data_IF_514481045909
#
_entry.id   IF_514481045909
#
_cell.length_a   1.000
_cell.length_b   1.000
_cell.length_c   1.000
_cell.angle_alpha   90.00
_cell.angle_beta   90.00
_cell.angle_gamma   90.00
#
_symmetry.space_group_name_H-M   'P 1'
#
loop_
_entity.id
_entity.type
_entity.pdbx_description
1 polymer ?
#
# COMPACT_ATOMS: atom_id res chain seq x y z
N UNK A 1 -32.12 -14.34 -5.17
CA UNK A 1 -32.51 -13.79 -3.68
C UNK A 1 -31.87 -13.10 -2.83
N UNK A 2 -32.05 -11.73 -2.70
CA UNK A 2 -31.28 -10.33 -2.03
C UNK A 2 -31.32 -10.62 -0.03
N UNK A 3 -30.49 -10.77 0.03
CA UNK A 3 -30.10 -11.39 1.63
C UNK A 3 -30.68 -10.22 2.52
N UNK A 4 -31.85 -9.55 2.44
CA UNK A 4 -32.20 -8.57 3.60
C UNK A 4 -31.53 -9.18 5.25
N UNK A 5 -30.35 -8.25 5.06
CA UNK A 5 -29.66 -8.49 6.91
C UNK A 5 -30.26 -7.41 7.60
N UNK A 6 -30.74 -7.88 8.44
CA UNK A 6 -31.68 -6.98 9.40
C UNK A 6 -30.71 -6.20 10.79
N UNK A 7 -29.36 -6.16 10.09
CA UNK A 7 -28.22 -5.54 11.28
C UNK A 7 -27.59 -4.22 10.30
N UNK A 8 -28.71 -3.40 10.54
CA UNK A 8 -27.62 -1.59 9.74
C UNK A 8 -26.01 -1.98 10.30
N UNK A 9 -25.26 -2.31 9.33
CA UNK A 9 -24.60 -2.87 9.30
C UNK A 9 -23.21 -1.22 9.39
N UNK A 10 -23.04 -0.75 10.68
CA UNK A 10 -22.44 0.13 10.92
C UNK A 10 -21.19 0.02 11.06
N UNK A 11 -20.76 -0.51 9.72
CA UNK A 11 -18.60 -0.78 9.39
C UNK A 11 -18.62 0.83 9.95
N UNK A 12 -19.05 2.38 9.85
CA UNK A 12 -17.99 3.70 10.55
C UNK A 12 -17.77 3.26 11.92
N UNK A 13 -19.14 3.22 12.30
CA UNK A 13 -18.53 3.02 14.19
C UNK A 13 -17.95 2.06 14.39
N UNK A 14 -17.50 0.68 13.75
CA UNK A 14 -16.58 -0.19 13.77
C UNK A 14 -15.44 0.76 13.61
N UNK A 15 -14.92 1.56 12.60
CA UNK A 15 -13.72 1.90 12.06
C UNK A 15 -13.39 2.90 12.98
N UNK A 16 -14.38 3.54 13.55
CA UNK A 16 -14.06 4.80 14.73
C UNK A 16 -13.48 4.48 15.89
N UNK A 17 -14.05 2.65 16.50
CA UNK A 17 -13.58 2.23 17.47
C UNK A 17 -12.42 1.87 17.54
N UNK A 18 -11.79 1.01 16.44
CA UNK A 18 -11.07 0.76 15.47
C UNK A 18 -9.40 2.10 15.79
N UNK A 19 -9.76 3.14 15.38
CA UNK A 19 -8.95 4.05 15.40
C UNK A 19 -8.68 4.45 17.04
N UNK A 20 -9.71 4.63 17.02
CA UNK A 20 -9.79 5.36 18.92
C UNK A 20 -8.81 4.32 19.69
N UNK A 21 -9.26 3.16 19.25
CA UNK A 21 -8.08 1.80 20.86
C UNK A 21 -6.54 2.06 19.69
N UNK A 22 -6.41 2.00 18.75
CA UNK A 22 -5.04 2.28 18.34
C UNK A 22 -4.22 3.51 18.56
N UNK A 23 -5.50 4.49 19.16
CA UNK A 23 -4.87 5.65 19.33
C UNK A 23 -4.46 5.97 20.76
N UNK A 24 -5.10 4.81 21.46
CA UNK A 24 -4.85 4.87 22.96
C UNK A 24 -3.68 3.78 23.15
N UNK A 25 -3.52 2.83 21.85
CA UNK A 25 -2.00 1.77 22.07
C UNK A 25 -1.10 2.76 22.07
N UNK A 26 -1.27 3.73 21.34
CA UNK A 26 -0.14 4.67 21.06
C UNK A 26 0.62 5.67 21.88
N UNK A 27 -0.52 6.27 22.63
CA UNK A 27 -0.54 7.02 24.02
C UNK A 27 0.23 6.63 25.23
N UNK A 28 -0.30 5.18 25.46
CA UNK A 28 0.26 4.18 26.01
C UNK A 28 1.71 3.44 26.06
N UNK A 29 1.53 3.10 24.97
CA UNK A 29 3.12 2.77 24.72
C UNK A 29 4.65 3.77 24.39
N UNK A 30 3.82 5.10 24.07
CA UNK A 30 4.47 5.80 23.89
C UNK A 30 5.32 7.35 25.11
N UNK A 31 4.54 6.54 26.18
CA UNK A 31 4.36 7.40 27.39
C UNK A 31 5.45 7.60 28.22
N UNK A 32 6.39 6.04 28.11
CA UNK A 32 7.62 5.82 28.52
C UNK A 32 9.08 6.58 27.10
N UNK A 33 8.61 7.64 25.68
CA UNK A 33 9.65 7.67 24.95
C UNK A 33 9.97 6.92 24.41
N UNK A 34 9.26 5.49 23.79
CA UNK A 34 9.51 4.79 22.58
C UNK A 34 11.07 3.71 23.05
N UNK A 35 11.27 2.86 22.29
CA UNK A 35 12.27 1.50 22.59
C UNK A 35 13.34 1.88 21.57
N UNK A 36 14.18 1.82 21.73
CA UNK A 36 15.67 2.02 20.70
C UNK A 36 15.33 2.39 19.50
N UNK A 37 15.91 3.35 18.80
CA UNK A 37 15.82 3.38 17.13
C UNK A 37 16.60 2.30 16.74
N UNK A 38 15.35 2.57 15.50
CA UNK A 38 16.17 1.24 14.54
C UNK A 38 17.62 1.97 13.99
N UNK A 39 18.43 0.66 13.52
CA UNK A 39 20.16 0.81 13.62
C UNK A 39 20.29 2.26 12.39
N UNK A 40 18.96 1.92 11.27
CA UNK A 40 19.36 3.06 10.15
C UNK A 40 17.81 4.46 10.32
N UNK A 41 18.21 4.64 11.26
CA UNK A 41 17.01 5.75 11.63
C UNK A 41 18.15 6.98 12.41
N UNK A 42 17.76 8.45 12.37
CA UNK A 42 19.16 9.52 12.57
C UNK A 42 18.94 9.63 14.63
N UNK A 43 20.07 10.50 14.82
CA UNK A 43 19.52 10.49 15.86
C UNK A 43 18.93 12.14 16.35
N UNK A 44 18.22 11.93 17.35
CA UNK A 44 17.44 13.41 18.07
C UNK A 44 18.42 14.65 18.21
N UNK A 45 17.84 15.44 16.75
CA UNK A 45 18.75 16.58 16.65
C UNK A 45 19.29 16.44 15.03
N UNK A 46 19.52 15.44 14.67
CA UNK A 46 19.59 15.29 13.42
C UNK A 46 18.98 15.45 12.14
N UNK A 47 19.54 15.65 11.13
CA UNK A 47 17.88 15.57 9.73
C UNK A 47 17.61 14.17 9.62
N UNK A 48 16.27 13.90 9.57
CA UNK A 48 15.98 12.54 9.35
C UNK A 48 15.97 12.33 7.84
N UNK A 49 16.29 10.81 7.83
CA UNK A 49 15.82 10.61 5.86
C UNK A 49 15.08 11.11 4.84
N UNK A 50 13.86 11.66 5.64
CA UNK A 50 12.82 12.19 5.37
C UNK A 50 12.52 13.82 5.92
N UNK A 51 14.32 14.31 5.71
CA UNK A 51 14.12 15.93 5.74
C UNK A 51 13.66 16.18 7.17
N UNK A 52 12.62 16.10 8.22
CA UNK A 52 12.16 16.43 8.88
C UNK A 52 13.30 16.26 10.44
N UNK A 53 13.47 17.34 11.09
CA UNK A 53 14.59 17.37 12.22
C UNK A 53 14.05 16.31 13.37
N UNK A 54 15.23 15.14 13.73
CA UNK A 54 14.15 14.31 15.25
C UNK A 54 14.14 15.09 16.06
N UNK A 55 13.44 14.85 16.62
CA UNK A 55 12.64 15.91 18.04
C UNK A 55 12.95 14.43 19.38
N UNK A 56 13.20 14.92 20.33
CA UNK A 56 13.03 14.51 21.25
C UNK A 56 11.71 14.26 21.98
N UNK A 57 10.95 14.68 21.64
CA UNK A 57 9.26 14.76 22.36
C UNK A 57 9.02 13.40 21.65
N UNK A 58 7.35 13.76 21.92
CA UNK A 58 6.06 12.15 21.72
C UNK A 58 6.74 11.73 20.32
N UNK A 59 6.96 12.54 19.73
CA UNK A 59 6.65 12.61 18.27
C UNK A 59 8.25 12.45 18.04
N UNK A 60 8.84 11.25 16.93
CA UNK A 60 10.62 11.28 16.53
C UNK A 60 10.44 12.54 15.55
N UNK A 61 9.59 11.90 14.33
CA UNK A 61 8.98 13.46 13.31
C UNK A 61 7.39 13.93 13.75
N UNK A 62 7.24 14.67 14.12
CA UNK A 62 5.85 15.39 14.58
C UNK A 62 5.25 15.53 13.03
N UNK A 63 5.46 16.30 12.20
CA UNK A 63 4.71 16.55 10.91
C UNK A 63 4.93 15.18 10.10
N UNK A 64 5.76 14.13 9.54
CA UNK A 64 5.41 13.15 9.13
C UNK A 64 4.74 12.38 9.73
N UNK A 65 4.64 12.59 11.22
CA UNK A 65 3.76 11.36 11.99
C UNK A 65 2.44 11.79 11.23
N UNK A 66 1.82 13.23 12.12
CA UNK A 66 0.56 13.82 11.76
C UNK A 66 0.17 13.96 10.36
N UNK A 67 0.88 13.80 9.34
CA UNK A 67 0.81 13.96 7.74
C UNK A 67 -0.14 12.33 7.51
N UNK A 68 0.05 11.37 8.09
CA UNK A 68 -0.54 10.72 8.15
C UNK A 68 -1.76 10.58 8.47
N UNK A 69 -2.47 11.50 9.46
CA UNK A 69 -3.93 11.55 9.82
C UNK A 69 -4.95 11.40 8.04
N UNK A 70 -4.29 11.91 7.04
CA UNK A 70 -4.95 12.02 5.80
C UNK A 70 -5.51 10.82 5.34
N UNK A 71 -4.63 9.55 5.34
CA UNK A 71 -5.05 8.33 5.41
C UNK A 71 -6.05 7.55 6.42
N UNK A 72 -5.65 7.90 7.44
CA UNK A 72 -7.04 7.71 8.54
C UNK A 72 -8.57 8.40 7.97
N UNK A 73 -8.68 9.60 7.84
CA UNK A 73 -9.59 10.40 7.31
C UNK A 73 -9.95 9.84 6.02
N UNK A 74 -9.61 9.20 5.09
CA UNK A 74 -9.75 8.97 3.95
C UNK A 74 -10.58 7.62 4.27
N UNK A 75 -9.79 6.51 5.12
CA UNK A 75 -10.08 5.23 5.15
C UNK A 75 -11.59 5.25 6.27
N UNK A 76 -11.58 6.27 6.87
CA UNK A 76 -13.08 6.51 7.74
C UNK A 76 -13.91 6.88 6.90
N UNK A 77 -13.99 7.72 5.74
CA UNK A 77 -15.05 7.99 4.34
C UNK A 77 -15.09 6.91 4.01
N UNK A 78 -14.25 6.23 3.83
CA UNK A 78 -14.91 4.69 3.03
C UNK A 78 -15.30 4.01 4.15
N UNK A 79 -15.13 3.52 4.92
CA UNK A 79 -16.35 2.98 6.24
C UNK A 79 -17.74 3.33 6.33
N UNK A 80 -17.70 5.13 5.92
CA UNK A 80 -18.64 5.18 5.87
C UNK A 80 -19.77 5.52 4.89
N UNK A 81 -18.87 5.35 3.44
CA UNK A 81 -19.70 5.24 2.51
C UNK A 81 -20.08 3.62 2.12
N UNK A 82 -19.27 2.38 2.76
CA UNK A 82 -19.86 1.35 2.78
C UNK A 82 -20.63 0.95 3.72
N UNK A 83 -20.92 1.81 5.04
CA UNK A 83 -22.44 1.93 5.70
C UNK A 83 -23.55 2.16 5.26
N UNK A 84 -23.21 3.58 4.42
CA UNK A 84 -24.48 3.91 3.71
C UNK A 84 -24.99 3.17 2.44
N UNK A 85 -24.06 2.55 1.60
CA UNK A 85 -24.61 1.18 0.71
C UNK A 85 -25.05 0.03 1.07
N UNK A 86 -24.39 -0.15 2.38
CA UNK A 86 -25.40 -1.23 2.87
C UNK A 86 -26.80 -1.09 3.64
N UNK A 87 -26.64 0.18 3.86
CA UNK A 87 -27.65 0.51 4.54
C UNK A 87 -28.99 0.87 3.32
N UNK A 88 -28.45 1.35 2.40
CA UNK A 88 -29.38 1.92 0.88
C UNK A 88 -29.35 0.85 -0.09
N UNK A 89 -28.72 -0.35 -0.17
CA UNK A 89 -28.66 -1.28 -0.76
C UNK A 89 -28.02 -1.18 -1.92
N UNK A 90 -26.98 -0.11 -2.16
CA UNK A 90 -26.13 0.08 -3.02
C UNK A 90 -25.30 -0.92 -3.56
N UNK A 91 -24.49 -0.93 -4.84
CA UNK A 91 -23.64 -2.35 -4.93
C UNK A 91 -22.23 -1.11 -4.52
N UNK A 92 -21.73 -2.45 -3.58
CA UNK A 92 -20.23 -1.73 -3.30
C UNK A 92 -19.00 -1.70 -3.79
N UNK A 93 -18.01 -0.90 -3.89
CA UNK A 93 -17.27 -0.83 -4.28
C UNK A 93 -16.47 -2.68 -4.48
N UNK A 94 -16.04 -2.56 -5.89
CA UNK A 94 -15.42 -4.00 -6.26
C UNK A 94 -16.44 -5.12 -6.60
N UNK A 95 -17.62 -4.69 -6.18
CA UNK A 95 -18.83 -5.72 -6.49
C UNK A 95 -19.19 -6.60 -5.22
N UNK A 96 -18.46 -6.41 -4.23
CA UNK A 96 -18.25 -7.15 -2.55
C UNK A 96 -17.83 -6.17 -1.63
N UNK A 97 -18.83 -5.97 -0.57
CA UNK A 97 -18.55 -5.70 0.78
C UNK A 97 -17.37 -6.36 1.06
N UNK A 98 -16.77 -7.60 1.39
CA UNK A 98 -15.95 -8.46 1.99
C UNK A 98 -14.86 -7.42 1.16
N UNK A 99 -14.24 -7.72 0.17
CA UNK A 99 -13.51 -7.05 -0.21
C UNK A 99 -13.68 -5.76 -0.04
N UNK A 100 -13.94 -4.69 -0.14
CA UNK A 100 -14.39 -3.28 0.04
C UNK A 100 -14.40 -2.49 1.56
N UNK A 101 -14.49 -3.72 2.38
CA UNK A 101 -14.22 -3.38 3.73
C UNK A 101 -12.58 -3.66 4.17
N UNK A 102 -12.31 -4.93 3.32
CA UNK A 102 -10.63 -5.19 2.97
C UNK A 102 -10.01 -4.00 2.77
N UNK A 103 -10.45 -3.53 1.92
CA UNK A 103 -9.85 -2.44 1.21
C UNK A 103 -9.74 -1.14 2.13
N UNK A 104 -10.89 -0.95 2.69
CA UNK A 104 -11.10 0.38 3.69
C UNK A 104 -10.12 0.27 4.26
N UNK A 105 -10.43 -0.76 4.85
CA UNK A 105 -9.50 -1.54 6.48
C UNK A 105 -7.46 -1.07 5.61
N UNK A 106 -7.08 -1.77 4.87
CA UNK A 106 -5.67 -1.90 4.12
C UNK A 106 -5.40 0.06 3.99
N UNK A 107 -6.57 0.68 3.38
CA UNK A 107 -6.26 2.26 3.47
C UNK A 107 -6.05 2.95 4.81
N UNK A 108 -7.02 2.15 6.02
CA UNK A 108 -6.97 3.21 7.11
C UNK A 108 -5.94 2.66 8.04
N UNK A 109 -5.06 1.51 7.64
CA UNK A 109 -3.87 0.90 8.23
C UNK A 109 -2.86 1.54 7.83
N UNK A 110 -2.62 1.83 6.79
CA UNK A 110 -1.42 2.77 6.07
C UNK A 110 -0.95 4.32 7.05
N UNK A 111 -2.53 4.78 7.53
CA UNK A 111 -1.83 5.77 8.54
C UNK A 111 -0.85 5.41 9.60
N UNK A 112 -1.62 4.34 10.78
CA UNK A 112 -1.11 3.97 11.99
C UNK A 112 0.32 3.20 11.85
N UNK A 113 0.38 2.29 10.21
CA UNK A 113 1.67 2.11 10.20
C UNK A 113 2.82 2.78 10.01
N UNK A 114 2.42 3.55 8.76
CA UNK A 114 3.38 4.90 8.31
C UNK A 114 3.81 5.90 9.81
N UNK A 115 2.78 6.38 11.00
CA UNK A 115 3.00 7.02 11.78
C UNK A 115 3.88 6.16 12.81
N UNK A 116 3.67 4.88 13.01
CA UNK A 116 4.44 4.03 14.05
C UNK A 116 5.97 4.49 13.26
N UNK A 117 6.10 4.11 12.17
CA UNK A 117 7.64 4.38 11.52
C UNK A 117 7.97 5.97 11.95
N UNK A 118 7.16 7.00 11.61
CA UNK A 118 7.78 8.60 11.51
C UNK A 118 7.90 8.44 13.14
N UNK A 119 6.79 8.10 14.32
CA UNK A 119 6.81 8.63 15.37
C UNK A 119 7.87 7.82 16.10
N UNK A 120 8.17 6.78 16.28
CA UNK A 120 8.72 6.29 17.17
C UNK A 120 10.31 5.93 16.57
N UNK A 121 10.24 5.56 15.30
CA UNK A 121 11.60 5.25 14.84
C UNK A 121 12.53 3.95 15.24
N UNK A 122 11.41 2.91 15.19
CA UNK A 122 11.76 1.78 16.13
C UNK A 122 11.62 0.61 15.09
N UNK A 123 12.15 -0.91 14.84
CA UNK A 123 12.08 -1.34 14.40
C UNK A 123 10.79 -2.37 13.99
N UNK A 124 9.82 -2.12 15.23
CA UNK A 124 8.79 -2.00 14.88
C UNK A 124 7.93 -1.35 14.25
N UNK A 125 8.49 0.02 14.44
CA UNK A 125 7.41 1.14 13.41
C UNK A 125 7.96 1.10 12.32
N UNK A 126 9.23 0.21 11.57
CA UNK A 126 9.91 0.20 10.22
C UNK A 126 8.93 -1.05 9.70
N UNK A 127 8.47 -2.01 10.78
CA UNK A 127 7.90 -3.42 10.43
C UNK A 127 6.20 -2.69 10.06
N UNK A 128 6.16 -2.46 10.62
CA UNK A 128 4.56 -2.13 11.07
C UNK A 128 3.92 -1.02 9.60
N UNK A 129 4.96 0.05 9.31
CA UNK A 129 4.88 0.64 8.09
C UNK A 129 5.16 -0.19 6.92
N UNK A 130 5.58 -0.62 6.63
CA UNK A 130 6.03 -2.17 5.48
C UNK A 130 4.60 -3.13 5.49
N UNK A 131 4.60 -3.54 6.38
CA UNK A 131 3.56 -4.49 6.41
C UNK A 131 1.65 -3.92 6.28
N UNK A 132 1.68 -3.09 6.35
CA UNK A 132 0.87 -1.67 5.70
C UNK A 132 0.76 -1.28 4.53
N UNK A 133 1.82 -1.10 3.92
CA UNK A 133 2.03 -0.61 2.74
C UNK A 133 1.91 -1.94 1.89
N UNK A 134 2.58 -3.39 2.12
CA UNK A 134 2.01 -4.66 1.56
C UNK A 134 0.58 -5.35 1.62
N UNK A 135 -0.04 -4.82 2.56
CA UNK A 135 -1.71 -4.73 2.99
C UNK A 135 -1.98 -4.37 1.83
N UNK A 136 -2.10 -3.17 1.67
CA UNK A 136 -2.79 -2.48 0.20
C UNK A 136 -2.53 -2.55 -0.81
N UNK A 137 -1.25 -2.95 -1.44
CA UNK A 137 -0.99 -3.16 -2.77
C UNK A 137 -1.19 -4.81 -2.65
N UNK A 138 -1.37 -5.70 -2.36
CA UNK A 138 -1.51 -7.40 -2.13
C UNK A 138 -3.13 -7.27 -2.65
N UNK A 139 -3.58 -6.18 -2.57
CA UNK A 139 -5.15 -5.91 -2.32
C UNK A 139 -5.43 -5.76 -3.67
N UNK A 140 -4.81 -4.63 -4.20
CA UNK A 140 -5.32 -4.65 -5.76
C UNK A 140 -4.78 -5.37 -7.26
N UNK A 141 -3.58 -6.05 -6.91
CA UNK A 141 -3.36 -6.94 -7.71
C UNK A 141 -3.27 -8.23 -7.62
N UNK A 142 -3.76 -8.99 -7.07
CA UNK A 142 -4.57 -10.17 -6.39
C UNK A 142 -6.27 -9.82 -6.79
N UNK A 143 -6.50 -8.97 -6.63
CA UNK A 143 -8.38 -9.05 -7.09
C UNK A 143 -8.44 -8.62 -8.84
N UNK A 144 -7.33 -7.59 -9.24
CA UNK A 144 -6.79 -8.12 -10.58
C UNK A 144 -7.00 -9.67 -11.53
N UNK A 145 -6.17 -10.54 -10.79
CA UNK A 145 -5.90 -12.20 -10.94
C UNK A 145 -7.42 -12.66 -10.88
N UNK A 146 -7.60 -11.99 -9.43
CA UNK A 146 -9.33 -12.67 -9.48
C UNK A 146 -10.60 -12.29 -10.68
N UNK A 147 -10.20 -11.24 -10.94
CA UNK A 147 -10.83 -10.77 -12.15
C UNK A 147 -10.59 -11.53 -13.93
N UNK A 148 -9.34 -12.21 -13.72
CA UNK A 148 -8.60 -12.54 -15.09
C UNK A 148 -8.29 -14.14 -15.15
N UNK A 149 -8.51 -14.51 -14.30
CA UNK A 149 -8.68 -15.98 -13.65
C UNK A 149 -10.23 -16.75 -13.14
N UNK A 150 -10.97 -15.62 -12.44
CA UNK A 150 -11.84 -15.89 -11.97
C UNK A 150 -11.61 -17.08 -10.48
N UNK A 151 -10.59 -16.46 -9.95
CA UNK A 151 -10.86 -17.03 -8.69
C UNK A 151 -11.98 -16.86 -7.22
N UNK A 152 -12.06 -18.13 -7.23
CA UNK A 152 -12.77 -18.19 -5.98
C UNK A 152 -12.70 -16.87 -5.30
N UNK A 153 -13.93 -16.51 -4.09
CA UNK A 153 -14.01 -15.88 -2.64
C UNK A 153 -12.81 -16.55 -2.00
N UNK A 154 -13.21 -17.50 -1.60
CA UNK A 154 -11.93 -18.02 -0.83
C UNK A 154 -10.79 -18.23 -1.21
N UNK A 155 -10.58 -18.47 -2.54
CA UNK A 155 -8.75 -18.41 -2.78
C UNK A 155 -8.29 -17.11 -2.61
N UNK A 156 -8.69 -15.82 -3.18
CA UNK A 156 -8.66 -14.61 -3.22
C UNK A 156 -8.17 -14.20 -1.60
N UNK A 157 -8.84 -14.64 -0.71
CA UNK A 157 -8.54 -14.38 1.04
C UNK A 157 -7.80 -14.86 1.56
N UNK A 158 -7.75 -16.08 0.95
CA UNK A 158 -6.47 -17.15 1.66
C UNK A 158 -5.30 -17.13 0.64
N UNK A 159 -4.87 -16.53 -0.53
CA UNK A 159 -3.74 -15.85 -0.95
C UNK A 159 -3.23 -14.54 -0.58
N UNK A 160 -3.98 -13.48 -0.45
CA UNK A 160 -3.88 -12.62 -0.05
C UNK A 160 -3.16 -12.63 1.78
N UNK A 161 -4.04 -13.44 2.70
CA UNK A 161 -3.49 -13.99 3.90
C UNK A 161 -2.46 -14.55 4.11
N UNK A 162 -1.80 -15.04 3.33
CA UNK A 162 -0.90 -16.27 2.93
C UNK A 162 0.09 -15.58 2.79
N UNK A 163 0.04 -14.31 1.64
CA UNK A 163 1.33 -13.31 1.37
C UNK A 163 1.70 -12.41 2.57
N UNK A 164 0.78 -11.71 3.05
CA UNK A 164 0.94 -10.68 4.06
C UNK A 164 1.47 -11.31 5.04
N UNK A 165 0.48 -12.92 5.94
CA UNK A 165 1.59 -13.04 6.85
C UNK A 165 2.91 -13.55 6.74
N UNK A 166 3.04 -14.45 5.61
CA UNK A 166 4.88 -14.82 5.08
C UNK A 166 5.24 -13.09 4.85
N UNK A 167 5.10 -12.51 4.55
CA UNK A 167 5.59 -11.58 4.19
C UNK A 167 6.07 -10.59 5.77
N UNK A 168 4.88 -10.35 6.41
CA UNK A 168 5.35 -10.05 8.00
C UNK A 168 6.01 -10.34 8.89
N UNK A 169 6.08 -11.65 8.91
CA UNK A 169 7.32 -12.98 9.30
C UNK A 169 8.43 -12.80 9.00
N UNK A 170 8.56 -12.90 7.30
CA UNK A 170 9.90 -12.79 6.61
C UNK A 170 10.71 -11.35 6.91
N UNK A 171 10.05 -10.33 7.27
CA UNK A 171 10.50 -9.04 7.38
C UNK A 171 11.24 -9.07 8.78
N UNK A 172 10.31 -9.52 9.71
CA UNK A 172 10.61 -10.06 10.87
C UNK A 172 11.95 -10.50 11.23
N UNK A 173 11.96 -11.58 10.90
CA UNK A 173 13.26 -12.70 11.04
C UNK A 173 14.08 -12.36 10.31
N UNK A 174 13.72 -12.08 8.84
CA UNK A 174 15.19 -12.15 7.78
C UNK A 174 15.33 -10.75 7.21
N UNK A 175 14.07 -10.14 6.50
CA UNK A 175 14.98 -8.66 5.66
C UNK A 175 13.53 -8.37 5.09
N UNK A 176 13.09 -7.25 4.48
CA UNK A 176 11.89 -6.63 3.72
C UNK A 176 12.21 -7.53 2.34
N UNK A 177 13.26 -8.00 1.76
CA UNK A 177 13.79 -8.71 0.73
C UNK A 177 13.26 -10.18 0.78
N UNK A 178 12.44 -10.29 1.88
CA UNK A 178 11.73 -11.95 2.06
C UNK A 178 13.09 -13.17 2.33
N UNK A 179 14.70 -12.66 2.29
CA UNK A 179 15.19 -13.28 2.44
C UNK A 179 16.13 -13.75 0.94
N UNK A 180 16.01 -13.72 0.05
CA UNK A 180 15.82 -13.88 -1.32
C UNK A 180 15.84 -12.64 -2.45
N UNK A 181 16.05 -11.21 -1.42
CA UNK A 181 16.43 -10.04 -2.35
C UNK A 181 14.54 -9.40 -2.62
N UNK A 182 13.95 -10.37 -2.67
CA UNK A 182 12.59 -9.88 -3.79
C UNK A 182 11.96 -8.63 -2.70
N UNK A 183 12.25 -7.65 -3.49
CA UNK A 183 11.23 -6.29 -3.19
C UNK A 183 10.08 -6.48 -3.70
N UNK A 184 9.11 -7.48 -2.24
CA UNK A 184 7.13 -7.57 -2.41
C UNK A 184 6.53 -6.30 -2.79
N UNK A 185 7.08 -5.14 -2.00
CA UNK A 185 5.84 -3.76 -2.66
C UNK A 185 6.25 -3.70 -4.37
N UNK A 186 7.43 -3.02 -4.44
CA UNK A 186 7.69 -3.21 -5.76
C UNK A 186 7.19 -3.88 -6.89
N UNK A 187 7.37 -5.33 -6.64
CA UNK A 187 7.15 -6.80 -7.23
C UNK A 187 5.62 -6.12 -7.53
N UNK A 188 4.56 -6.07 -6.55
CA UNK A 188 3.12 -5.94 -6.34
C UNK A 188 2.77 -4.56 -7.40
N UNK A 189 3.59 -3.86 -7.36
CA UNK A 189 3.09 -2.71 -8.24
C UNK A 189 3.20 -2.91 -9.66
N UNK A 190 4.58 -3.71 -9.58
CA UNK A 190 4.64 -4.14 -11.14
C UNK A 190 3.43 -5.22 -11.66
N UNK A 191 2.97 -6.61 -10.75
CA UNK A 191 2.10 -7.19 -11.08
C UNK A 191 0.74 -6.58 -11.35
N UNK A 192 0.65 -5.14 -9.92
CA UNK A 192 -0.66 -4.76 -10.23
C UNK A 192 -1.06 -3.74 -11.60
N UNK A 193 -0.07 -3.13 -12.24
CA UNK A 193 0.31 -2.48 -13.75
C UNK A 193 0.18 -3.93 -14.26
N UNK A 194 0.28 -4.83 -15.05
CA UNK A 194 0.92 -5.83 -15.76
C UNK A 194 -0.70 -6.75 -15.73
N UNK A 195 -1.07 -6.55 -14.57
CA UNK A 195 -2.63 -7.35 -14.53
C UNK A 195 -3.65 -6.37 -15.38
N UNK A 196 -3.78 -4.72 -14.89
CA UNK A 196 -4.85 -3.60 -15.58
C UNK A 196 -4.20 -3.65 -16.95
N UNK A 197 -3.02 -3.54 -17.50
CA UNK A 197 -3.14 -3.58 -19.02
C UNK A 197 -3.75 -5.04 -19.84
N UNK A 198 -3.75 -6.40 -18.65
CA UNK A 198 -4.20 -7.26 -19.47
C UNK A 198 -5.86 -7.51 -19.19
N UNK A 199 -6.50 -6.69 -18.42
CA UNK A 199 -7.70 -6.54 -17.83
C UNK A 199 -8.40 -5.18 -19.34
N UNK A 200 -7.49 -4.69 -19.46
CA UNK A 200 -8.01 -3.42 -20.37
C UNK A 200 -7.83 -4.09 -22.16
N UNK A 201 -6.80 -5.07 -22.18
CA UNK A 201 -6.62 -5.73 -23.47
C UNK A 201 -6.02 -7.00 -23.43
N UNK A 202 -7.33 -8.12 -23.39
CA UNK A 202 -6.82 -9.30 -23.00
C UNK A 202 -6.54 -10.31 -23.98
N UNK A 203 -5.99 -9.93 -24.81
CA UNK A 203 -5.40 -10.24 -26.38
C UNK A 203 -3.63 -10.29 -26.91
N UNK A 204 -3.40 -11.00 -27.58
CA UNK A 204 -1.96 -11.14 -28.06
C UNK A 204 -0.94 -9.58 -27.44
N UNK A 205 -1.58 -8.07 -28.05
CA UNK A 205 -1.22 -7.03 -27.74
C UNK A 205 -0.81 -6.78 -26.06
N UNK A 206 -1.90 -7.05 -25.72
CA UNK A 206 -2.06 -6.92 -24.02
C UNK A 206 -0.95 -7.77 -23.26
N UNK A 207 -0.80 -9.09 -23.75
CA UNK A 207 0.38 -10.12 -23.05
C UNK A 207 1.11 -9.41 -23.21
N UNK A 208 2.31 -8.57 -24.41
CA UNK A 208 3.23 -7.93 -24.74
C UNK A 208 3.71 -6.56 -24.10
N UNK A 209 2.65 -6.29 -23.92
CA UNK A 209 2.64 -4.92 -23.16
C UNK A 209 2.57 -4.62 -21.65
N UNK A 210 1.68 -5.76 -20.81
CA UNK A 210 2.38 -5.72 -19.68
C UNK A 210 3.38 -5.47 -19.42
N UNK A 211 4.20 -6.76 -19.57
CA UNK A 211 5.61 -6.67 -18.98
C UNK A 211 6.34 -5.40 -19.49
N UNK A 212 5.84 -4.98 -20.45
CA UNK A 212 6.58 -3.80 -21.13
C UNK A 212 6.39 -2.43 -20.61
N UNK A 213 4.97 -1.74 -20.50
CA UNK A 213 4.32 -1.48 -19.51
C UNK A 213 5.25 -1.12 -17.99
N UNK A 214 5.30 -2.08 -17.27
CA UNK A 214 5.93 -2.14 -16.24
C UNK A 214 7.48 -1.48 -16.28
N UNK A 215 8.15 -2.01 -17.34
CA UNK A 215 9.88 -1.47 -17.63
C UNK A 215 9.77 -0.04 -17.85
N UNK A 216 9.03 0.27 -18.32
CA UNK A 216 8.44 1.97 -18.93
C UNK A 216 8.63 2.80 -17.81
N UNK A 217 7.54 2.18 -17.16
CA UNK A 217 7.21 2.80 -15.65
C UNK A 217 8.16 2.79 -14.65
N UNK A 218 8.63 1.56 -14.49
CA UNK A 218 10.35 1.79 -13.47
C UNK A 218 11.06 2.50 -13.87
N UNK A 219 11.26 2.66 -15.72
CA UNK A 219 12.36 3.57 -15.74
C UNK A 219 11.73 4.88 -15.47
N UNK A 220 10.75 5.33 -15.80
CA UNK A 220 10.15 6.84 -15.00
C UNK A 220 10.37 7.10 -13.65
N UNK A 221 10.53 6.17 -12.85
CA UNK A 221 10.65 6.35 -11.28
C UNK A 221 11.96 6.25 -10.72
N UNK A 222 12.62 6.46 -12.06
CA UNK A 222 14.52 6.70 -11.42
C UNK A 222 15.02 5.34 -11.15
N UNK A 223 14.53 4.06 -11.63
CA UNK A 223 15.37 3.14 -11.22
C UNK A 223 15.26 2.70 -13.13
N UNK A 224 16.72 2.69 -13.84
CA UNK A 224 17.10 2.92 -15.05
C UNK A 224 16.75 1.18 -15.50
N UNK A 225 16.39 0.72 -16.28
CA UNK A 225 16.12 -0.76 -16.58
C UNK A 225 17.18 -1.40 -17.00
N UNK A 226 18.06 -0.53 -17.44
CA UNK A 226 19.31 -1.20 -18.05
C UNK A 226 20.37 -1.79 -16.71
N UNK A 227 20.51 -0.84 -15.90
CA UNK A 227 20.91 -0.74 -14.65
C UNK A 227 20.69 -2.35 -14.39
N UNK A 228 19.29 -2.45 -13.99
CA UNK A 228 18.42 -3.44 -13.52
C UNK A 228 18.99 -4.79 -14.46
N UNK A 229 19.04 -4.61 -15.68
CA UNK A 229 19.83 -5.97 -16.41
C UNK A 229 20.68 -6.47 -16.06
N UNK A 230 21.85 -5.00 -16.11
CA UNK A 230 23.43 -4.94 -15.91
C UNK A 230 23.85 -5.93 -14.45
N UNK A 231 22.79 -5.23 -13.96
CA UNK A 231 22.93 -5.74 -12.15
C UNK A 231 21.48 -6.93 -11.79
N UNK A 232 21.26 -7.86 -13.15
CA UNK A 232 20.32 -8.77 -12.33
C UNK A 232 20.05 -9.84 -11.35
N UNK A 233 21.58 -10.18 -10.81
CA UNK A 233 21.82 -10.77 -9.34
C UNK A 233 20.79 -9.84 -8.99
N UNK A 234 20.71 -8.80 -8.23
CA UNK A 234 20.24 -8.00 -7.28
C UNK A 234 18.74 -7.59 -8.28
N UNK A 235 18.47 -8.23 -9.32
CA UNK A 235 16.70 -7.39 -10.14
C UNK A 235 15.93 -8.69 -10.46
N UNK A 236 16.50 -9.70 -10.06
CA UNK A 236 16.29 -11.00 -11.23
C UNK A 236 14.48 -11.26 -11.06
N UNK A 237 13.85 -10.44 -9.66
CA UNK A 237 12.37 -10.31 -9.47
C UNK A 237 11.68 -10.04 -11.04
N UNK A 238 12.88 -8.61 -11.60
CA UNK A 238 12.04 -8.45 -12.80
C UNK A 238 11.21 -9.56 -13.68
N UNK A 239 11.68 -10.43 -13.94
CA UNK A 239 11.09 -11.45 -14.25
C UNK A 239 9.70 -11.47 -14.27
N UNK A 240 9.04 -11.39 -12.70
CA UNK A 240 8.07 -11.79 -12.23
C UNK A 240 7.03 -10.49 -12.95
N UNK A 241 7.26 -9.87 -13.29
CA UNK A 241 6.21 -8.57 -14.00
C UNK A 241 5.66 -9.32 -15.42
N UNK A 242 6.30 -10.34 -16.20
CA UNK A 242 5.93 -11.21 -17.18
C UNK A 242 5.03 -12.12 -16.82
N UNK A 243 4.95 -12.75 -16.29
CA UNK A 243 4.05 -13.75 -15.57
C UNK A 243 2.79 -13.61 -15.52
N UNK A 244 2.04 -12.43 -15.27
CA UNK A 244 1.04 -12.14 -15.57
C UNK A 244 0.34 -12.76 -17.25
N UNK A 245 1.02 -12.13 -18.23
CA UNK A 245 1.30 -12.69 -19.76
C UNK A 245 1.37 -13.98 -19.89
N UNK A 246 1.69 -15.08 -18.92
CA UNK A 246 1.34 -16.27 -19.29
C UNK A 246 0.05 -16.74 -18.84
N UNK A 247 -0.88 -16.10 -18.20
CA UNK A 247 -2.15 -17.00 -17.61
C UNK A 247 -3.10 -17.33 -19.02
N UNK A 248 -3.17 -18.32 -19.22
CA UNK A 248 -4.16 -19.05 -19.93
C UNK A 248 -5.57 -18.79 -20.15
N UNK A 249 -6.37 -18.47 -21.41
CA UNK A 249 -7.91 -18.06 -21.72
C UNK A 249 -8.03 -16.38 -20.91
N UNK A 250 -7.94 -15.95 -21.07
CA UNK A 250 -7.59 -13.84 -20.87
C UNK A 250 -9.25 -13.49 -21.15
N UNK A 251 -9.87 -14.03 -19.78
CA UNK A 251 -11.81 -13.60 -19.85
C UNK A 251 -12.05 -12.72 -18.91
N UNK A 252 -11.39 -11.09 -18.41
CA UNK A 252 -12.08 -10.38 -17.53
C UNK A 252 -13.73 -9.98 -17.86
N UNK A 253 -14.12 -10.57 -16.83
CA UNK A 253 -15.13 -10.72 -16.30
C UNK A 253 -16.11 -9.18 -16.16
N UNK A 254 -15.07 -8.15 -16.60
CA UNK A 254 -15.61 -6.69 -16.01
C UNK A 254 -14.87 -5.94 -17.11
N UNK A 255 -15.77 -4.51 -17.15
CA UNK A 255 -15.55 -3.32 -18.06
C UNK A 255 -15.43 -2.37 -16.95
N UNK A 256 -13.92 -1.76 -17.23
CA UNK A 256 -13.57 -0.57 -15.92
C UNK A 256 -13.76 0.87 -16.82
N UNK A 257 -14.11 2.09 -16.20
CA UNK A 257 -14.45 2.69 -16.11
C UNK A 257 -13.40 4.13 -15.83
N UNK A 258 -12.31 4.55 -16.64
CA UNK A 258 -11.19 5.04 -15.81
C UNK A 258 -11.37 6.62 -15.76
N UNK A 259 -12.23 6.85 -17.02
CA UNK A 259 -12.07 8.91 -16.50
C UNK A 259 -13.49 8.90 -15.50
N UNK A 260 -12.83 9.98 -14.57
CA UNK A 260 -11.99 10.68 -14.45
C UNK A 260 -10.80 10.09 -13.01
N UNK A 261 -11.36 9.05 -12.38
CA UNK A 261 -10.57 8.55 -11.45
C UNK A 261 -9.09 8.23 -11.79
N UNK A 262 -8.88 7.69 -12.96
CA UNK A 262 -7.47 6.66 -13.31
C UNK A 262 -6.48 8.28 -13.01
N UNK A 263 -6.97 9.36 -14.07
CA UNK A 263 -6.08 10.08 -13.89
C UNK A 263 -5.97 11.36 -12.80
N UNK A 264 -6.94 11.12 -12.30
CA UNK A 264 -7.22 11.89 -10.61
C UNK A 264 -5.75 10.99 -10.06
N UNK A 265 -6.13 9.69 -10.21
CA UNK A 265 -5.33 9.18 -9.55
C UNK A 265 -3.73 8.74 -9.75
N UNK A 266 -3.54 9.54 -11.04
CA UNK A 266 -2.17 9.19 -11.89
C UNK A 266 -1.60 10.63 -11.08
N UNK A 267 -2.15 11.67 -11.43
CA UNK A 267 -1.45 13.66 -11.01
C UNK A 267 -1.32 12.93 -9.67
N UNK A 268 -2.41 12.54 -8.70
CA UNK A 268 -2.06 12.66 -7.18
C UNK A 268 -0.84 11.47 -6.80
N UNK A 269 -0.56 10.19 -7.62
CA UNK A 269 0.87 9.56 -7.31
C UNK A 269 1.65 10.45 -8.19
N UNK A 270 2.07 11.12 -9.10
CA UNK A 270 3.20 12.23 -9.70
C UNK A 270 3.41 12.91 -8.79
N UNK A 271 2.49 13.47 -8.17
CA UNK A 271 2.09 14.68 -7.18
C UNK A 271 3.23 14.43 -5.30
N UNK A 272 2.57 13.07 -5.37
CA UNK A 272 3.39 12.41 -3.98
C UNK A 272 4.48 11.93 -4.48
N UNK A 273 5.08 11.31 -5.65
CA UNK A 273 6.57 11.08 -6.30
C UNK A 273 7.53 12.74 -5.84
N UNK A 274 7.09 13.53 -6.62
CA UNK A 274 7.52 14.81 -6.56
C UNK A 274 7.74 15.41 -4.97
N UNK A 275 6.55 15.58 -4.39
CA UNK A 275 6.92 15.53 -2.76
C UNK A 275 8.10 14.95 -2.14
N UNK A 276 7.59 13.69 -2.07
CA UNK A 276 8.52 12.42 -1.92
C UNK A 276 10.12 12.53 -1.99
N UNK A 277 10.13 12.90 -3.79
CA UNK A 277 11.38 12.79 -3.87
C UNK A 277 12.70 14.56 -3.75
N UNK A 278 11.99 15.32 -3.18
CA UNK A 278 11.77 16.76 -2.46
C UNK A 278 11.94 17.51 -1.50
N UNK A 279 11.66 16.20 -0.41
CA UNK A 279 11.42 15.74 0.93
C UNK A 279 12.56 14.79 1.62
N UNK A 280 13.59 15.35 0.89
CA UNK A 280 15.10 14.46 1.46
C UNK A 280 16.24 15.29 1.74
N UNK A 281 17.06 15.15 2.61
CA UNK A 281 18.19 15.51 3.10
C UNK A 281 19.14 16.32 2.00
N UNK A 282 19.45 17.87 2.26
CA UNK A 282 20.51 18.05 1.37
C UNK A 282 19.63 18.83 -0.46
N UNK A 283 18.29 18.35 -0.22
CA UNK A 283 17.40 19.14 -1.69
C UNK A 283 17.29 20.21 -0.64
N UNK A 284 17.07 21.49 -2.01
CA UNK A 284 16.97 22.95 -1.73
C UNK A 284 15.61 23.29 -1.26
N UNK A 285 14.79 22.43 -1.23
CA UNK A 285 12.87 22.38 -0.90
C UNK A 285 13.37 21.74 0.77
N UNK A 286 14.22 20.90 1.09
CA UNK A 286 14.11 20.43 2.29
C UNK A 286 14.22 21.66 3.35
N UNK A 287 13.61 21.52 4.53
CA UNK A 287 13.42 22.39 5.42
C UNK A 287 12.98 21.69 6.34
N UNK A 288 14.36 21.19 7.48
CA UNK A 288 13.90 20.18 8.92
C UNK A 288 13.55 20.88 9.78
N UNK A 289 13.15 21.93 9.35
CA UNK A 289 12.47 22.58 10.85
C UNK A 289 11.04 23.79 10.31
N UNK A 290 10.91 23.43 9.59
CA UNK A 290 9.51 23.39 8.91
C UNK A 290 8.29 22.31 9.46
N UNK A 291 7.09 23.19 9.51
CA UNK A 291 5.88 22.22 10.06
C UNK A 291 4.80 21.85 9.10
#
# INVERSE_FOLDING_TARGET
MQQKNNLNSNYFSYAIYSVFFTALLFIVFGANGWGPSAENEQAIGEISRWCERVSGGFFREPSNTLGNLGFVAVGLYMFYKLSDDATNNKSPMFGSFKIALLYAAASTFLGPGSMAMHGTHTKFGAWLDNVSMIAYILLLWIYNLKKLTHFSSKTYFSSYTILLIYYAYSYWYLDSGLGIGVNLFELSIGLWIATEVLIKFPNAFGRIMSGITVLIIQQLFGSPVIDSFLNFQDNWEMLLYFVPALIPNLKPNIKRTYTPWFFIGFASFFGAVLIWGTGVPGHPWCNPDSW
#
